data_IF_581513341874
#
_entry.id   IF_581513341874
#
_cell.length_a   1.000
_cell.length_b   1.000
_cell.length_c   1.000
_cell.angle_alpha   90.00
_cell.angle_beta   90.00
_cell.angle_gamma   90.00
#
_symmetry.space_group_name_H-M   'P 1'
#
loop_
_entity.id
_entity.type
_entity.pdbx_description
1 polymer ?
#
# COMPACT_ATOMS: atom_id res chain seq x y z
N UNK A 1 -2.37 -36.14 -20.12
CA UNK A 1 -2.97 -34.47 -18.88
C UNK A 1 -1.63 -33.79 -18.40
N UNK A 2 -0.75 -34.27 -18.53
CA UNK A 2 0.16 -33.29 -17.76
C UNK A 2 0.54 -32.05 -18.34
N UNK A 3 0.06 -31.64 -19.78
CA UNK A 3 -0.32 -30.05 -20.15
C UNK A 3 -0.47 -28.96 -19.82
N UNK A 4 -2.23 -30.00 -19.24
CA UNK A 4 -3.15 -29.29 -19.71
C UNK A 4 -3.17 -27.96 -17.77
N UNK A 5 -2.02 -28.97 -17.11
CA UNK A 5 -2.26 -28.16 -15.42
C UNK A 5 -1.01 -27.12 -15.87
N UNK A 6 -0.07 -27.18 -16.76
CA UNK A 6 0.65 -26.24 -16.95
C UNK A 6 0.46 -24.93 -17.05
N UNK A 7 -0.55 -24.89 -18.06
CA UNK A 7 -1.60 -23.73 -18.65
C UNK A 7 -2.08 -23.04 -17.09
N UNK A 8 -2.69 -23.51 -16.41
CA UNK A 8 -3.20 -23.25 -15.57
C UNK A 8 -2.71 -22.50 -14.41
N UNK A 9 -1.51 -23.72 -14.00
CA UNK A 9 -0.07 -22.59 -13.03
C UNK A 9 0.31 -21.26 -13.46
N UNK A 10 0.44 -21.48 -15.03
CA UNK A 10 1.20 -20.54 -15.84
C UNK A 10 0.66 -18.95 -15.33
N UNK A 11 -0.83 -19.26 -15.93
CA UNK A 11 -1.73 -18.46 -15.39
C UNK A 11 -2.19 -17.89 -14.21
N UNK A 12 -2.07 -18.76 -13.20
CA UNK A 12 -2.54 -18.29 -11.93
C UNK A 12 -0.89 -17.48 -11.48
N UNK A 13 0.26 -17.96 -11.94
CA UNK A 13 1.10 -17.11 -11.70
C UNK A 13 1.26 -15.55 -12.01
N UNK A 14 0.90 -15.62 -13.42
CA UNK A 14 0.24 -14.06 -13.76
C UNK A 14 -0.04 -13.39 -13.36
N UNK A 15 -1.68 -14.08 -12.72
CA UNK A 15 -2.79 -13.28 -12.11
C UNK A 15 -1.88 -12.98 -10.46
N UNK A 16 -0.91 -13.85 -9.96
CA UNK A 16 -0.77 -13.56 -8.92
C UNK A 16 0.39 -12.42 -8.84
N UNK A 17 1.05 -12.25 -9.78
CA UNK A 17 2.14 -11.05 -9.72
C UNK A 17 1.20 -9.78 -9.92
N UNK A 18 0.07 -9.12 -10.88
CA UNK A 18 -0.72 -8.42 -11.18
C UNK A 18 -1.54 -8.49 -10.18
N UNK A 19 -1.94 -9.42 -9.22
CA UNK A 19 -2.74 -8.48 -7.84
C UNK A 19 -1.98 -8.05 -6.74
N UNK A 20 -0.81 -8.76 -6.69
CA UNK A 20 0.47 -7.79 -6.23
C UNK A 20 1.18 -6.57 -6.50
N UNK A 21 0.95 -6.35 -7.67
CA UNK A 21 1.05 -4.77 -8.46
C UNK A 21 0.14 -3.83 -8.14
N UNK A 22 -1.32 -4.52 -8.34
CA UNK A 22 -2.21 -3.72 -8.05
C UNK A 22 -2.47 -2.99 -6.33
N UNK A 23 -2.20 -3.59 -5.23
CA UNK A 23 -1.57 -3.48 -3.88
C UNK A 23 -1.22 -2.39 -3.94
N UNK A 24 0.29 -2.23 -4.39
CA UNK A 24 1.01 -1.94 -4.50
C UNK A 24 0.86 -0.45 -4.96
N UNK A 25 0.37 -0.33 -6.05
CA UNK A 25 -0.17 1.21 -6.52
C UNK A 25 -1.53 1.98 -5.48
N UNK A 26 -2.50 0.73 -4.95
CA UNK A 26 -3.34 1.36 -4.00
C UNK A 26 -2.97 1.84 -2.62
N UNK A 27 -1.34 1.23 -2.11
CA UNK A 27 -0.69 1.62 -1.11
C UNK A 27 0.23 3.09 -1.37
N UNK A 28 0.26 3.34 -1.89
CA UNK A 28 1.02 4.68 -2.70
C UNK A 28 0.60 5.77 -3.02
N UNK A 29 -0.51 6.36 -2.05
CA UNK A 29 -0.92 7.93 -2.43
C UNK A 29 -0.14 8.07 -0.89
N UNK A 30 0.39 8.70 -0.27
CA UNK A 30 0.48 9.43 0.72
C UNK A 30 -0.88 10.90 0.56
N UNK A 31 -1.71 10.40 0.91
CA UNK A 31 -2.89 11.25 1.06
C UNK A 31 -3.18 11.57 2.43
N UNK A 32 -2.30 11.79 2.92
CA UNK A 32 -3.07 12.21 4.40
C UNK A 32 -4.56 12.05 4.73
N UNK A 33 -4.74 10.86 5.26
CA UNK A 33 -6.47 10.74 5.55
C UNK A 33 -7.36 12.33 5.79
N UNK A 34 -6.93 13.45 5.73
CA UNK A 34 -7.44 14.38 6.78
C UNK A 34 -7.92 15.51 5.70
N UNK A 35 -7.85 15.48 4.22
CA UNK A 35 -8.71 16.02 3.46
C UNK A 35 -9.48 15.88 2.18
N UNK A 36 -10.08 14.26 2.31
CA UNK A 36 -10.64 13.95 1.64
C UNK A 36 -12.14 14.75 2.06
N UNK A 37 -13.58 14.97 1.03
CA UNK A 37 -14.16 15.72 1.35
C UNK A 37 -15.19 14.19 1.91
N UNK A 38 -16.11 14.98 2.46
CA UNK A 38 -17.23 13.53 2.55
C UNK A 38 -18.16 13.13 1.92
N UNK A 39 -18.28 13.51 0.76
CA UNK A 39 -18.53 13.42 -1.08
C UNK A 39 -17.34 12.19 -1.46
N UNK A 40 -16.16 12.64 -1.49
CA UNK A 40 -15.18 11.93 -1.74
C UNK A 40 -14.75 10.14 -1.20
N UNK A 41 -15.23 10.12 0.03
CA UNK A 41 -15.31 9.25 0.95
C UNK A 41 -16.68 8.42 0.58
N UNK A 42 -17.68 8.70 -0.19
CA UNK A 42 -18.99 8.18 0.02
C UNK A 42 -18.53 7.35 -1.53
N UNK A 43 -18.08 8.09 -2.49
CA UNK A 43 -18.01 7.34 -3.87
C UNK A 43 -16.74 6.50 -3.56
N UNK A 44 -15.85 6.21 -2.62
CA UNK A 44 -15.13 5.14 -2.58
C UNK A 44 -15.33 4.15 -1.77
N UNK A 45 -16.39 4.41 -0.87
CA UNK A 45 -17.43 3.13 -0.28
C UNK A 45 -17.97 2.52 -0.98
N UNK A 46 -18.87 3.47 -2.23
CA UNK A 46 -19.83 3.14 -3.02
C UNK A 46 -18.76 2.06 -4.23
N UNK A 47 -17.96 2.66 -4.48
CA UNK A 47 -16.71 1.69 -5.32
C UNK A 47 -16.26 0.47 -4.85
N UNK A 48 -15.74 0.31 -3.19
CA UNK A 48 -15.47 -0.70 -2.70
C UNK A 48 -16.66 -1.86 -2.71
N UNK A 49 -17.93 -1.29 -2.40
CA UNK A 49 -18.98 -2.25 -1.60
C UNK A 49 -19.53 -2.82 -3.48
N UNK A 50 -19.49 -2.34 -4.17
CA UNK A 50 -19.89 -2.86 -5.59
C UNK A 50 -18.63 -3.83 -6.55
N UNK A 51 -17.67 -3.80 -5.91
CA UNK A 51 -16.70 -4.58 -6.29
C UNK A 51 -16.68 -5.97 -5.27
N UNK A 52 -16.87 -6.06 -3.80
CA UNK A 52 -17.58 -6.70 -3.36
C UNK A 52 -18.65 -7.82 -3.68
N UNK A 53 -19.42 -6.77 -3.63
CA UNK A 53 -20.98 -7.68 -4.64
C UNK A 53 -20.62 -8.64 -5.80
N UNK A 54 -19.36 -7.64 -6.55
CA UNK A 54 -19.16 -8.82 -7.70
C UNK A 54 -18.40 -9.90 -7.33
N UNK A 55 -17.57 -9.70 -6.37
CA UNK A 55 -17.43 -10.64 -5.57
C UNK A 55 -17.46 -11.97 -5.17
N UNK A 56 -18.66 -11.16 -4.29
CA UNK A 56 -19.83 -12.51 -3.55
C UNK A 56 -20.30 -13.35 -4.57
N UNK A 57 -21.01 -12.16 -5.45
CA UNK A 57 -22.08 -12.85 -6.40
C UNK A 57 -21.15 -14.29 -7.97
N UNK A 58 -19.51 -14.05 -7.73
CA UNK A 58 -18.98 -14.69 -8.50
C UNK A 58 -19.15 -13.82 -10.52
N UNK A 59 -19.75 -12.42 -9.92
CA UNK A 59 -19.79 -11.90 -11.40
C UNK A 59 -19.25 -11.36 -11.85
N UNK A 60 -17.88 -11.91 -12.72
CA UNK A 60 -16.94 -11.78 -13.35
C UNK A 60 -17.08 -10.35 -13.99
N UNK A 61 -18.49 -10.81 -14.90
CA UNK A 61 -18.55 -9.30 -16.24
C UNK A 61 -18.65 -7.72 -15.44
N UNK A 62 -19.52 -8.25 -14.04
CA UNK A 62 -19.56 -6.87 -13.24
C UNK A 62 -18.07 -6.46 -12.67
N UNK A 63 -17.33 -7.26 -11.86
CA UNK A 63 -15.72 -7.33 -11.77
C UNK A 63 -15.13 -6.35 -12.90
N UNK A 64 -15.32 -7.16 -14.03
CA UNK A 64 -14.32 -7.06 -15.27
C UNK A 64 -14.27 -5.07 -15.29
N UNK A 65 -15.68 -4.63 -15.47
CA UNK A 65 -16.17 -3.30 -16.04
C UNK A 65 -15.45 -2.61 -14.85
N UNK A 66 -16.12 -2.46 -13.45
CA UNK A 66 -15.16 -2.12 -12.57
C UNK A 66 -13.89 -1.27 -12.37
N UNK A 67 -12.89 -2.91 -12.63
CA UNK A 67 -11.51 -2.95 -12.84
C UNK A 67 -11.29 -2.00 -14.18
N UNK A 68 -12.37 -1.96 -14.97
CA UNK A 68 -12.05 -1.39 -16.66
C UNK A 68 -11.93 -0.31 -16.31
N UNK A 69 -12.58 0.28 -15.75
CA UNK A 69 -13.09 2.08 -15.34
C UNK A 69 -11.94 2.18 -14.42
N UNK A 70 -11.24 1.63 -13.62
CA UNK A 70 -10.52 2.09 -12.62
C UNK A 70 -9.35 2.44 -13.87
N UNK A 71 -8.96 1.30 -14.36
CA UNK A 71 -7.87 1.08 -15.32
C UNK A 71 -7.67 2.49 -15.96
N UNK A 72 -8.80 3.11 -16.92
CA UNK A 72 -8.76 3.86 -17.22
C UNK A 72 -8.65 5.12 -16.44
N UNK A 73 -9.22 5.53 -15.52
CA UNK A 73 -9.37 6.54 -14.11
C UNK A 73 -7.40 6.47 -13.88
N UNK A 74 -6.68 5.72 -13.84
CA UNK A 74 -5.28 4.95 -13.78
C UNK A 74 -4.72 5.65 -15.02
N UNK A 75 -5.34 5.91 -16.05
CA UNK A 75 -4.23 6.44 -17.28
C UNK A 75 -4.20 7.29 -17.19
N UNK A 76 -5.37 8.15 -16.91
CA UNK A 76 -5.20 9.37 -16.57
C UNK A 76 -4.58 10.08 -15.67
N UNK A 77 -4.47 9.31 -14.98
CA UNK A 77 -3.05 9.86 -13.62
C UNK A 77 -1.58 9.91 -14.38
N UNK A 78 -1.36 8.65 -15.26
CA UNK A 78 -0.33 8.47 -15.88
C UNK A 78 0.30 8.96 -16.52
N UNK A 79 0.97 10.49 -16.31
CA UNK A 79 1.21 12.07 -17.21
C UNK A 79 2.48 11.16 -16.50
N UNK A 80 3.39 12.02 -17.41
CA UNK A 80 5.28 11.99 -17.24
C UNK A 80 5.15 13.48 -16.04
N UNK A 81 4.45 13.72 -15.83
CA UNK A 81 4.72 14.98 -14.56
C UNK A 81 4.62 14.39 -13.47
N UNK A 82 3.41 13.57 -13.12
CA UNK A 82 3.35 12.34 -12.07
C UNK A 82 4.18 11.30 -11.85
N UNK A 83 5.32 10.74 -13.01
CA UNK A 83 5.61 10.20 -12.60
C UNK A 83 7.29 10.90 -12.45
N UNK A 84 7.63 11.76 -12.61
CA UNK A 84 8.64 12.17 -12.05
C UNK A 84 8.31 12.82 -10.46
N UNK A 85 7.07 13.40 -10.37
CA UNK A 85 7.12 12.97 -8.81
C UNK A 85 7.15 12.22 -8.08
N UNK A 86 6.61 10.92 -8.63
CA UNK A 86 6.38 9.41 -7.75
C UNK A 86 8.32 9.37 -7.68
N UNK A 87 8.90 9.37 -8.61
CA UNK A 87 10.45 9.26 -8.99
C UNK A 87 11.09 9.88 -7.78
N UNK A 88 10.67 10.99 -7.58
CA UNK A 88 11.37 12.47 -7.04
C UNK A 88 10.80 11.63 -4.92
N UNK A 89 9.50 11.50 -5.28
CA UNK A 89 8.89 10.88 -3.65
C UNK A 89 9.91 9.57 -3.27
N UNK A 90 9.66 8.77 -4.57
CA UNK A 90 10.84 7.32 -3.94
C UNK A 90 12.17 6.89 -3.75
N UNK A 91 12.55 8.29 -4.30
CA UNK A 91 14.39 8.57 -4.18
C UNK A 91 14.55 8.94 -2.69
N UNK A 92 13.59 9.96 -2.44
CA UNK A 92 13.47 10.07 -1.02
C UNK A 92 13.14 9.57 0.06
N UNK A 93 12.17 8.63 0.00
CA UNK A 93 11.92 7.32 0.46
C UNK A 93 13.26 6.53 0.82
N UNK A 94 14.19 6.16 -0.48
CA UNK A 94 15.32 5.36 -0.40
C UNK A 94 16.19 6.15 0.44
N UNK A 95 16.50 7.57 0.30
CA UNK A 95 17.19 8.08 1.14
C UNK A 95 17.29 7.99 2.53
N UNK A 96 15.83 8.42 3.37
CA UNK A 96 15.17 8.40 4.47
C UNK A 96 15.55 7.07 4.96
N UNK A 97 15.04 5.60 4.08
CA UNK A 97 15.68 4.29 4.27
C UNK A 97 16.40 4.19 5.01
N UNK A 98 18.02 4.63 4.12
CA UNK A 98 19.06 4.25 4.33
C UNK A 98 19.78 5.14 5.73
N UNK A 99 19.47 6.53 5.54
CA UNK A 99 19.19 6.74 7.18
C UNK A 99 18.92 6.33 8.08
N UNK A 100 17.66 5.43 8.31
CA UNK A 100 16.91 4.91 9.48
C UNK A 100 17.93 3.84 9.51
N UNK A 101 18.40 3.05 8.06
CA UNK A 101 19.28 2.07 8.70
C UNK A 101 20.39 2.06 9.69
N UNK A 102 21.18 3.39 9.57
CA UNK A 102 22.46 4.15 9.66
C UNK A 102 21.80 3.79 11.15
N UNK A 103 20.90 5.09 11.30
CA UNK A 103 20.43 4.97 12.76
C UNK A 103 20.18 3.97 13.85
N UNK A 104 19.68 2.81 13.11
CA UNK A 104 19.39 1.88 13.93
C UNK A 104 20.38 0.72 14.22
N UNK A 105 21.88 0.81 13.71
CA UNK A 105 22.70 0.07 13.68
C UNK A 105 23.59 1.36 14.41
N UNK A 106 23.49 2.28 14.33
CA UNK A 106 24.47 2.93 15.35
C UNK A 106 23.79 3.11 16.83
N UNK A 107 22.24 2.82 16.75
CA UNK A 107 21.61 3.46 18.02
C UNK A 107 21.14 5.06 18.16
N UNK A 108 21.86 5.41 17.50
CA UNK A 108 21.34 7.22 17.37
C UNK A 108 20.56 7.57 16.37
N UNK A 109 19.16 8.22 16.88
CA UNK A 109 18.09 8.68 16.44
C UNK A 109 17.79 10.28 16.20
N UNK A 110 18.62 10.82 16.58
CA UNK A 110 19.23 12.03 16.96
C UNK A 110 18.21 13.19 15.85
N UNK A 111 19.29 12.78 15.01
CA UNK A 111 19.23 13.21 13.40
C UNK A 111 18.54 12.93 12.81
N UNK A 112 17.53 12.30 12.36
CA UNK A 112 16.22 11.68 11.90
C UNK A 112 15.15 12.63 12.23
N UNK A 113 15.34 12.99 13.29
CA UNK A 113 14.08 13.23 14.47
C UNK A 113 14.09 14.96 13.99
N UNK A 114 15.54 15.33 13.71
CA UNK A 114 15.61 16.89 13.32
C UNK A 114 15.33 16.69 11.94
N UNK A 115 15.83 16.23 11.30
CA UNK A 115 15.85 16.70 9.56
C UNK A 115 14.16 16.07 9.31
N UNK A 116 13.62 14.74 9.70
CA UNK A 116 12.01 14.28 9.29
C UNK A 116 11.06 14.95 10.01
N UNK A 117 11.23 15.38 11.43
CA UNK A 117 10.29 15.76 12.25
C UNK A 117 9.72 14.63 12.88
N UNK A 118 10.28 13.41 12.78
CA UNK A 118 9.66 12.33 13.70
C UNK A 118 9.71 12.80 15.37
N UNK A 119 8.66 13.74 15.30
CA UNK A 119 8.14 14.11 16.74
C UNK A 119 7.10 13.79 17.11
N UNK A 120 7.37 12.75 17.59
CA UNK A 120 6.46 11.81 18.81
C UNK A 120 4.85 11.61 18.26
N UNK A 121 4.78 11.46 16.74
CA UNK A 121 3.38 11.12 16.75
C UNK A 121 3.44 9.18 16.94
N UNK A 122 3.71 8.92 18.13
CA UNK A 122 3.40 7.39 18.77
C UNK A 122 1.59 6.93 18.16
N UNK A 123 1.62 6.54 17.63
CA UNK A 123 0.14 5.81 17.25
C UNK A 123 0.11 5.56 18.11
N UNK A 124 -0.91 5.95 18.57
CA UNK A 124 -1.72 5.66 20.09
C UNK A 124 -1.78 4.41 20.42
N UNK A 125 -2.09 3.72 19.22
CA UNK A 125 -2.43 2.51 19.11
C UNK A 125 -1.54 1.11 19.07
N UNK A 126 0.27 1.78 18.75
CA UNK A 126 1.37 1.00 19.03
C UNK A 126 1.63 1.13 20.73
N UNK A 127 1.26 1.82 21.19
CA UNK A 127 1.91 1.67 22.69
C UNK A 127 0.96 1.12 23.62
N UNK A 128 -0.15 0.79 23.10
CA UNK A 128 -1.09 -0.10 24.20
C UNK A 128 -0.64 -1.25 24.22
N UNK A 129 -0.14 -2.13 23.35
CA UNK A 129 0.31 -3.53 23.89
C UNK A 129 1.68 -3.74 24.20
N UNK A 130 2.45 -2.60 24.42
CA UNK A 130 3.48 -2.64 25.02
C UNK A 130 3.95 -2.20 26.51
N UNK A 131 2.69 -1.55 27.06
CA UNK A 131 2.80 -1.83 28.55
C UNK A 131 2.33 -2.72 29.21
N UNK A 132 0.84 -3.73 28.73
CA UNK A 132 0.47 -4.99 29.35
C UNK A 132 1.71 -5.83 28.84
N UNK A 133 2.84 -6.24 28.24
CA UNK A 133 3.22 -7.53 28.07
C UNK A 133 5.29 -7.29 28.51
N UNK A 134 5.45 -5.54 28.86
CA UNK A 134 6.97 -5.89 29.07
C UNK A 134 8.28 -6.14 27.98
N UNK A 135 7.30 -7.01 26.91
CA UNK A 135 8.33 -7.91 25.88
C UNK A 135 8.16 -7.12 24.77
N UNK A 136 8.82 -6.87 23.72
CA UNK A 136 8.66 -6.53 22.60
C UNK A 136 8.11 -7.78 21.45
N UNK A 137 6.99 -7.56 21.21
CA UNK A 137 6.30 -8.36 20.31
C UNK A 137 7.02 -9.22 19.06
N UNK A 138 8.18 -8.54 19.11
CA UNK A 138 9.23 -9.61 18.12
C UNK A 138 10.30 -10.28 18.39
N UNK A 139 10.05 -10.18 19.63
CA UNK A 139 11.02 -11.36 20.70
C UNK A 139 11.13 -12.71 20.70
N UNK A 140 10.32 -13.10 20.08
CA UNK A 140 9.67 -14.35 20.02
C UNK A 140 10.05 -15.39 18.95
N UNK A 141 10.44 -14.42 18.26
CA UNK A 141 11.20 -15.23 16.45
C UNK A 141 12.26 -15.08 16.99
N UNK A 142 12.77 -16.07 17.38
CA UNK A 142 14.69 -16.54 17.48
C UNK A 142 14.43 -17.95 17.41
#
# INVERSE_FOLDING_TARGET
MEQKYIYVIVVFAIIGILAVTLVSAYGFRGIHKQDLSEDEIDVIKEQYEAFNTALENNDYGAWESLMLEKIEKMRLEITRENFDKMRDEYLQKIEMNDEFIKAKESGDFSELKEKYGYAKTGHKGFRKGFKETGTCPYSKFK
#
